data_IF_317302078953
#
_entry.id   IF_317302078953
#
_cell.length_a   1.000
_cell.length_b   1.000
_cell.length_c   1.000
_cell.angle_alpha   90.00
_cell.angle_beta   90.00
_cell.angle_gamma   90.00
#
_symmetry.space_group_name_H-M   'P 1'
#
loop_
_entity.id
_entity.type
_entity.pdbx_description
1 polymer ?
#
# COMPACT_ATOMS: atom_id res chain seq x y z
N UNK A 1 2.49 7.23 -11.81
CA UNK A 1 2.00 6.42 -10.65
C UNK A 1 2.56 7.08 -9.23
N UNK A 2 2.16 6.96 -8.33
CA UNK A 2 2.95 7.50 -6.87
C UNK A 2 3.27 6.05 -6.25
N UNK A 3 4.26 5.67 -5.70
CA UNK A 3 4.70 4.70 -4.90
C UNK A 3 5.80 5.11 -3.82
N UNK A 4 5.67 4.28 -2.68
CA UNK A 4 6.42 4.39 -1.37
C UNK A 4 7.38 3.05 -1.32
N UNK A 5 8.64 3.26 -1.52
CA UNK A 5 9.08 2.09 -1.21
C UNK A 5 9.40 2.38 0.53
N UNK A 6 9.33 1.20 1.03
CA UNK A 6 9.91 0.64 2.58
C UNK A 6 10.39 -0.66 2.65
N UNK A 7 11.65 -0.57 3.36
CA UNK A 7 12.61 -1.66 3.68
C UNK A 7 11.74 -1.99 5.09
N UNK A 8 11.14 -2.70 5.74
CA UNK A 8 11.19 -3.64 7.04
C UNK A 8 11.60 -4.85 7.68
N UNK A 9 12.27 -5.02 8.50
CA UNK A 9 13.10 -6.34 8.57
C UNK A 9 13.55 -7.67 7.32
N UNK A 10 13.94 -6.38 6.20
CA UNK A 10 15.04 -7.00 5.04
C UNK A 10 13.93 -7.26 4.03
N UNK A 11 12.93 -7.30 4.30
CA UNK A 11 11.79 -7.00 3.41
C UNK A 11 11.34 -6.04 2.77
N UNK A 12 11.19 -5.76 1.14
CA UNK A 12 10.70 -4.59 0.03
C UNK A 12 9.31 -4.69 0.01
N UNK A 13 8.82 -3.54 1.09
CA UNK A 13 7.26 -3.52 0.79
C UNK A 13 7.28 -2.12 0.05
N UNK A 14 6.14 -2.25 -1.27
CA UNK A 14 6.02 -1.08 -2.05
C UNK A 14 4.63 -0.54 -1.71
N UNK A 15 4.10 0.39 -0.98
CA UNK A 15 2.60 1.08 -1.59
C UNK A 15 2.73 1.84 -2.63
N UNK A 16 1.55 1.38 -3.44
CA UNK A 16 0.85 2.07 -5.09
C UNK A 16 0.05 2.68 -4.65
N UNK A 17 -0.44 3.79 -5.23
CA UNK A 17 -1.47 4.57 -5.46
C UNK A 17 -2.39 4.03 -6.47
N UNK A 18 -3.70 3.48 -6.19
CA UNK A 18 -4.29 2.76 -7.60
C UNK A 18 -4.64 4.56 -8.35
N UNK A 19 -5.23 4.32 -9.09
CA UNK A 19 -5.40 5.22 -10.56
C UNK A 19 -6.74 6.08 -10.15
N UNK A 20 -7.33 6.51 -8.82
CA UNK A 20 -8.34 6.59 -8.42
C UNK A 20 -7.66 8.55 -7.72
N UNK A 21 -6.37 8.57 -8.12
CA UNK A 21 -5.50 10.10 -7.53
C UNK A 21 -4.45 10.22 -8.42
N UNK A 22 -4.23 11.24 -8.12
CA UNK A 22 -2.28 11.54 -8.44
C UNK A 22 -2.20 11.89 -6.97
N UNK A 23 -0.69 11.95 -6.37
CA UNK A 23 -0.28 12.33 -5.34
C UNK A 23 -0.22 13.86 -5.40
N UNK A 24 -0.42 14.15 -6.13
CA UNK A 24 -0.49 16.21 -6.18
C UNK A 24 -2.16 16.09 -5.78
N UNK A 25 -3.12 15.39 -5.20
CA UNK A 25 -4.45 15.20 -5.00
C UNK A 25 -5.50 15.28 -5.96
N UNK A 26 -5.06 15.14 -7.11
CA UNK A 26 -5.86 15.33 -8.36
C UNK A 26 -6.53 14.21 -8.25
N UNK A 27 -8.08 13.86 -8.31
CA UNK A 27 -8.94 12.63 -8.33
C UNK A 27 -9.22 12.49 -9.67
N UNK A 28 -8.68 11.62 -10.25
CA UNK A 28 -8.92 11.01 -11.88
C UNK A 28 -10.45 10.70 -11.87
N UNK A 29 -10.87 11.01 -13.12
CA UNK A 29 -12.04 10.44 -13.49
C UNK A 29 -12.52 8.95 -13.79
N UNK A 30 -12.50 8.37 -12.45
CA UNK A 30 -12.66 6.80 -12.64
C UNK A 30 -13.94 6.52 -11.41
N UNK A 31 -14.53 7.33 -10.86
CA UNK A 31 -16.02 7.40 -9.69
C UNK A 31 -14.97 6.17 -8.42
N UNK A 32 -13.83 5.43 -8.47
CA UNK A 32 -13.36 4.54 -7.59
C UNK A 32 -12.47 5.67 -6.35
N UNK A 33 -12.90 5.81 -5.21
CA UNK A 33 -11.71 6.54 -3.92
C UNK A 33 -10.70 5.78 -4.45
N UNK A 34 -9.55 6.73 -4.28
CA UNK A 34 -8.35 6.36 -4.00
C UNK A 34 -8.08 5.43 -2.88
N UNK A 35 -7.05 4.40 -3.42
CA UNK A 35 -6.85 3.38 -2.57
C UNK A 35 -4.88 3.04 -3.23
N UNK A 36 -4.45 2.80 -1.62
CA UNK A 36 -2.78 2.67 -1.42
C UNK A 36 -3.12 1.22 -1.30
N UNK A 37 -2.78 0.38 -2.39
CA UNK A 37 -2.04 -0.87 -2.36
C UNK A 37 -0.58 -1.24 -1.84
N UNK A 38 -0.30 -1.86 -1.03
CA UNK A 38 0.56 -2.68 0.23
C UNK A 38 1.09 -3.73 -0.59
N UNK A 39 1.96 -3.73 -1.47
CA UNK A 39 2.35 -5.17 -1.66
C UNK A 39 3.92 -5.57 -1.08
N UNK A 40 3.92 -6.84 -1.43
CA UNK A 40 5.51 -7.10 -0.76
C UNK A 40 5.90 -8.14 -1.62
N UNK A 41 7.19 -8.08 -2.22
CA UNK A 41 7.24 -9.00 -3.54
C UNK A 41 6.47 -9.70 -4.55
N UNK A 42 5.65 -8.33 -5.22
CA UNK A 42 4.68 -8.39 -5.67
C UNK A 42 3.32 -8.70 -5.79
N UNK A 43 3.21 -9.65 -4.19
CA UNK A 43 1.98 -9.58 -3.86
C UNK A 43 1.40 -9.06 -2.95
N UNK A 44 -0.21 -8.05 -3.33
CA UNK A 44 -0.98 -6.98 -2.03
C UNK A 44 -1.23 -8.15 -1.07
N UNK A 45 -0.91 -6.96 -0.13
CA UNK A 45 -1.15 -7.89 1.60
C UNK A 45 -2.72 -7.09 1.70
N UNK A 46 -2.97 -5.55 1.94
CA UNK A 46 -3.67 -4.42 2.03
C UNK A 46 -3.91 -3.91 1.42
N UNK A 47 -4.95 -2.68 1.07
CA UNK A 47 -5.27 -1.89 0.83
C UNK A 47 -5.92 -0.88 1.76
N UNK A 48 -5.12 0.38 1.77
CA UNK A 48 -6.04 1.30 2.70
C UNK A 48 -6.72 3.38 1.53
N UNK A 49 -7.75 3.15 2.12
CA UNK A 49 -8.05 4.21 1.53
C UNK A 49 -7.15 5.64 1.56
N UNK A 50 -6.79 6.23 0.53
CA UNK A 50 -5.83 7.09 0.12
C UNK A 50 -6.77 9.14 0.69
N UNK A 51 -5.81 9.22 1.44
CA UNK A 51 -6.73 10.62 1.82
C UNK A 51 -5.84 12.00 0.57
N UNK A 52 -6.37 12.88 0.22
CA UNK A 52 -6.15 13.96 -0.14
C UNK A 52 -4.48 14.80 0.52
N UNK A 53 -4.52 14.38 2.10
CA UNK A 53 -3.69 14.78 2.79
C UNK A 53 -2.59 14.07 3.17
N UNK A 54 -2.70 12.33 2.61
CA UNK A 54 -1.80 11.28 2.67
C UNK A 54 -0.11 12.51 2.33
N UNK A 55 0.76 12.00 2.81
CA UNK A 55 2.03 12.44 2.56
C UNK A 55 2.78 11.28 2.40
N UNK A 56 4.33 10.78 1.60
CA UNK A 56 4.68 9.88 2.00
C UNK A 56 4.98 9.49 3.10
N UNK A 57 5.72 10.43 4.10
CA UNK A 57 5.97 9.85 5.40
C UNK A 57 4.80 9.57 6.17
N UNK A 58 3.25 9.97 6.26
CA UNK A 58 2.00 9.59 6.99
C UNK A 58 2.01 7.73 6.17
N UNK A 59 2.41 7.81 5.22
CA UNK A 59 1.85 6.64 4.36
C UNK A 59 3.00 5.56 4.82
N UNK A 60 4.15 5.55 4.77
CA UNK A 60 4.65 4.84 5.09
C UNK A 60 4.46 4.33 7.17
N UNK A 61 4.26 5.62 7.21
CA UNK A 61 4.05 5.37 9.43
C UNK A 61 2.80 4.25 9.21
N UNK A 62 1.55 4.82 8.66
CA UNK A 62 0.59 3.70 8.25
C UNK A 62 1.15 2.26 7.99
N UNK A 63 1.87 2.12 6.95
CA UNK A 63 2.21 0.83 6.73
C UNK A 63 3.63 0.48 7.60
N UNK A 64 4.39 1.17 7.89
CA UNK A 64 4.71 0.36 9.26
C UNK A 64 4.22 0.05 10.31
N UNK A 65 3.27 0.84 10.77
CA UNK A 65 2.42 0.75 12.37
C UNK A 65 1.66 -1.12 11.76
N UNK A 66 0.85 -0.81 10.72
CA UNK A 66 0.34 -2.13 10.38
C UNK A 66 1.65 -3.71 9.94
N UNK A 67 2.48 -3.55 9.50
CA UNK A 67 3.66 -4.49 9.29
C UNK A 67 4.19 -4.69 11.04
N UNK A 68 4.09 -3.52 11.64
CA UNK A 68 4.10 -4.36 13.69
C UNK A 68 3.04 -4.97 14.02
N UNK A 69 1.98 -4.98 13.53
CA UNK A 69 0.33 -5.02 14.08
C UNK A 69 0.43 -6.59 13.10
N UNK A 70 0.74 -6.86 12.83
CA UNK A 70 0.66 -8.06 11.49
C UNK A 70 2.14 -8.43 11.23
N UNK A 71 2.85 -8.92 11.78
CA UNK A 71 4.03 -8.88 11.91
C UNK A 71 4.18 -10.73 10.66
N UNK A 72 2.78 -11.53 11.07
CA UNK A 72 2.33 -12.44 10.09
C UNK A 72 2.49 -12.60 8.72
N UNK A 73 2.18 -10.78 8.60
CA UNK A 73 2.10 -11.09 6.62
C UNK A 73 3.53 -10.80 6.02
N UNK A 74 4.30 -10.34 6.79
CA UNK A 74 5.83 -10.38 5.89
C UNK A 74 6.03 -11.97 5.83
N UNK A 75 6.17 -12.69 7.03
CA UNK A 75 5.85 -14.49 7.12
C UNK A 75 5.41 -14.92 5.84
N UNK A 76 4.29 -14.36 5.30
CA UNK A 76 3.10 -14.89 4.21
C UNK A 76 3.79 -14.61 3.30
N UNK A 77 5.04 -15.05 2.96
CA UNK A 77 6.22 -15.02 1.26
C UNK A 77 5.18 -16.23 0.09
N UNK A 78 3.97 -16.83 0.56
CA UNK A 78 3.26 -17.47 -0.08
C UNK A 78 1.32 -17.35 -0.23
N UNK A 79 1.19 -16.27 0.29
CA UNK A 79 -0.33 -16.42 -0.19
C UNK A 79 -0.56 -15.57 -0.98
N UNK A 80 -0.62 -16.73 -2.32
CA UNK A 80 -1.45 -17.20 -3.22
C UNK A 80 -2.81 -16.40 -3.13
N UNK A 81 -3.39 -15.30 -3.39
CA UNK A 81 -4.64 -15.09 -3.59
C UNK A 81 -4.84 -16.28 -4.60
N UNK A 82 -5.79 -17.20 -3.56
CA UNK A 82 -6.76 -18.14 -3.96
C UNK A 82 -7.91 -17.69 -4.79
N UNK A 83 -8.23 -17.75 -6.26
CA UNK A 83 -8.87 -17.52 -7.03
C UNK A 83 -10.26 -18.77 -6.51
N UNK A 84 -11.47 -17.64 -6.53
CA UNK A 84 -12.96 -18.23 -6.47
C UNK A 84 -13.77 -17.32 -7.37
#
# INVERSE_FOLDING_TARGET
MDQVTINYQGKQVTASLSEGQTTSGQVLPGGKAPEWYITIAGTALTKFPATATDTEEQVRERVLRWLRDHPEMLDRDQIVLGGG
#
